data_IF_935704262965
#
_entry.id   IF_935704262965
#
_cell.length_a   1.000
_cell.length_b   1.000
_cell.length_c   1.000
_cell.angle_alpha   90.00
_cell.angle_beta   90.00
_cell.angle_gamma   90.00
#
_symmetry.space_group_name_H-M   'P 1'
#
loop_
_entity.id
_entity.type
_entity.pdbx_description
1 polymer ?
#
# COMPACT_ATOMS: atom_id res chain seq x y z
N UNK A 1 29.54 -5.55 -4.65
CA UNK A 1 29.76 -4.45 -4.44
C UNK A 1 29.01 -4.21 -2.98
N UNK A 2 29.92 -5.14 -2.61
CA UNK A 2 30.32 -4.74 -0.54
C UNK A 2 28.82 -4.29 0.03
N UNK A 3 29.03 -5.08 0.96
CA UNK A 3 27.51 -4.99 2.17
C UNK A 3 28.09 -4.17 3.21
N UNK A 4 29.36 -3.48 3.11
CA UNK A 4 29.26 -2.22 3.97
C UNK A 4 28.31 -1.11 3.45
N UNK A 5 27.67 -1.44 2.89
CA UNK A 5 26.98 0.24 2.14
C UNK A 5 25.70 0.25 2.89
N UNK A 6 24.76 -0.19 3.66
CA UNK A 6 22.83 0.19 4.17
C UNK A 6 23.40 0.99 5.56
N UNK A 7 24.34 0.13 6.43
CA UNK A 7 24.20 0.73 7.74
C UNK A 7 25.57 2.00 7.86
N UNK A 8 26.46 2.65 6.95
CA UNK A 8 27.17 3.45 6.53
C UNK A 8 25.98 4.62 6.38
N UNK A 9 25.18 4.38 4.87
CA UNK A 9 24.21 5.36 4.73
C UNK A 9 22.95 5.54 5.70
N UNK A 10 22.64 4.48 6.33
CA UNK A 10 21.82 4.91 7.73
C UNK A 10 22.42 5.93 8.82
N UNK A 11 23.63 5.61 9.29
CA UNK A 11 24.44 6.82 10.13
C UNK A 11 24.75 8.20 9.38
N UNK A 12 24.79 7.80 8.31
CA UNK A 12 25.17 9.14 7.36
C UNK A 12 24.17 9.98 6.73
N UNK A 13 22.97 9.62 7.08
CA UNK A 13 21.68 10.68 6.47
C UNK A 13 21.75 12.21 6.90
N UNK A 14 21.43 12.78 6.36
CA UNK A 14 21.48 14.32 6.34
C UNK A 14 20.50 14.73 5.69
N UNK A 15 19.99 15.84 6.47
CA UNK A 15 18.92 16.71 6.09
C UNK A 15 17.31 16.10 6.05
N UNK A 16 16.74 16.20 5.05
CA UNK A 16 15.00 15.85 5.47
C UNK A 16 14.83 14.20 5.22
N UNK A 17 15.97 13.81 4.90
CA UNK A 17 16.11 11.98 5.09
C UNK A 17 15.93 11.01 6.27
N UNK A 18 16.95 12.31 6.98
CA UNK A 18 16.71 11.89 8.45
C UNK A 18 15.70 11.99 9.33
N UNK A 19 15.06 13.17 8.88
CA UNK A 19 13.44 13.22 9.40
C UNK A 19 12.49 12.27 9.02
N UNK A 20 12.67 11.73 7.98
CA UNK A 20 11.78 10.96 7.18
C UNK A 20 11.96 9.20 7.70
N UNK A 21 13.19 9.06 7.67
CA UNK A 21 13.28 7.58 8.11
C UNK A 21 13.41 7.50 9.19
N UNK A 22 14.53 8.38 10.36
CA UNK A 22 13.98 7.88 12.22
C UNK A 22 12.89 7.91 12.70
N UNK A 23 11.84 8.81 11.92
CA UNK A 23 10.65 9.03 12.67
C UNK A 23 9.47 7.76 12.06
N UNK A 24 9.87 7.20 11.05
CA UNK A 24 9.09 6.16 10.63
C UNK A 24 8.72 5.09 11.05
N UNK A 25 9.28 4.58 12.19
CA UNK A 25 8.96 3.41 12.89
C UNK A 25 7.82 3.94 14.17
N UNK A 26 7.93 5.54 14.61
CA UNK A 26 6.44 5.85 15.10
C UNK A 26 5.33 5.41 14.34
N UNK A 27 5.21 5.15 13.13
CA UNK A 27 4.39 4.96 12.07
C UNK A 27 3.55 3.87 12.11
N UNK A 28 4.85 2.87 11.49
CA UNK A 28 4.93 1.48 11.15
C UNK A 28 4.63 0.94 12.61
N UNK A 29 5.04 0.85 13.72
CA UNK A 29 4.67 -0.12 14.86
C UNK A 29 2.99 -0.01 15.13
N UNK A 30 2.65 1.36 15.35
CA UNK A 30 1.01 1.37 15.84
C UNK A 30 0.40 0.95 14.46
N UNK A 31 0.58 1.20 13.80
CA UNK A 31 -0.49 0.61 12.18
C UNK A 31 -0.34 -0.89 12.16
N UNK A 32 0.96 -1.42 12.70
CA UNK A 32 0.98 -3.16 12.46
C UNK A 32 0.60 -3.97 14.06
N UNK A 33 0.48 -2.74 14.62
CA UNK A 33 -0.40 -3.36 16.12
C UNK A 33 -1.92 -3.03 15.32
N UNK A 34 -2.49 -2.46 15.02
CA UNK A 34 -3.82 -2.66 14.82
C UNK A 34 -4.68 -2.88 13.24
N UNK A 35 -3.42 -2.42 12.12
CA UNK A 35 -4.33 -3.05 11.13
C UNK A 35 -4.78 -4.76 11.02
N UNK A 36 -4.19 -5.50 11.33
CA UNK A 36 -5.08 -6.72 11.13
C UNK A 36 -6.31 -6.99 11.90
N UNK A 37 -6.37 -6.27 12.57
CA UNK A 37 -7.69 -6.06 13.88
C UNK A 37 -9.02 -5.02 13.26
N UNK A 38 -8.60 -3.78 12.37
CA UNK A 38 -9.71 -2.88 11.78
C UNK A 38 -10.92 -3.70 11.55
N UNK A 39 -10.79 -4.46 10.22
CA UNK A 39 -12.08 -5.03 10.03
C UNK A 39 -13.27 -5.94 11.19
N UNK A 40 -12.38 -6.85 11.74
CA UNK A 40 -13.31 -7.61 13.02
C UNK A 40 -13.26 -6.83 13.82
N UNK A 41 -12.73 -5.37 14.41
CA UNK A 41 -13.01 -4.38 15.24
C UNK A 41 -14.45 -3.83 14.32
N UNK A 42 -14.76 -3.36 13.15
CA UNK A 42 -15.98 -2.92 12.73
C UNK A 42 -16.78 -4.04 12.62
N UNK A 43 -16.53 -5.30 12.13
CA UNK A 43 -17.82 -6.43 12.45
C UNK A 43 -18.35 -6.53 14.04
N UNK A 44 -17.31 -6.15 14.96
CA UNK A 44 -17.37 -6.40 16.89
C UNK A 44 -18.39 -5.58 17.33
N UNK A 45 -18.18 -4.02 16.43
CA UNK A 45 -18.88 -2.99 16.90
C UNK A 45 -20.48 -2.82 16.09
N UNK A 46 -20.74 -4.28 15.28
CA UNK A 46 -22.38 -4.15 14.87
C UNK A 46 -22.31 -3.96 13.20
N UNK A 47 -20.98 -3.39 12.40
CA UNK A 47 -20.82 -3.12 10.93
C UNK A 47 -21.29 -5.05 10.30
N UNK A 48 -21.83 -4.69 9.12
CA UNK A 48 -22.16 -5.06 8.25
C UNK A 48 -20.89 -5.71 7.38
N UNK A 49 -20.23 -6.82 6.92
CA UNK A 49 -19.68 -7.30 5.60
C UNK A 49 -19.87 -5.91 4.34
N UNK A 50 -21.03 -5.89 3.77
CA UNK A 50 -21.23 -4.81 3.31
C UNK A 50 -21.33 -3.43 3.57
N UNK A 51 -20.92 -3.01 4.75
CA UNK A 51 -20.73 -1.47 5.04
C UNK A 51 -19.53 -1.53 5.41
N UNK A 52 -18.64 -2.45 5.86
CA UNK A 52 -17.52 -2.17 5.90
C UNK A 52 -16.88 -2.54 4.35
N UNK A 53 -17.55 -2.89 3.69
CA UNK A 53 -17.01 -2.63 1.71
C UNK A 53 -17.40 -0.91 1.53
N UNK A 54 -18.78 -0.25 1.58
CA UNK A 54 -18.94 0.47 1.40
C UNK A 54 -17.84 2.02 1.39
N UNK A 55 -17.50 1.63 3.14
CA UNK A 55 -16.53 2.25 3.84
C UNK A 55 -15.62 2.34 2.98
N UNK A 56 -14.79 1.10 2.79
CA UNK A 56 -13.54 1.27 1.40
C UNK A 56 -13.64 1.85 0.35
N UNK A 57 -14.95 1.50 -0.35
CA UNK A 57 -15.56 2.38 -1.37
C UNK A 57 -15.21 3.90 -0.94
N UNK A 58 -15.92 4.20 -0.41
CA UNK A 58 -16.36 6.09 -0.19
C UNK A 58 -15.15 6.51 -0.12
N UNK A 59 -14.20 5.76 1.04
CA UNK A 59 -12.54 6.18 1.30
C UNK A 59 -11.98 6.21 -0.14
N UNK A 60 -12.35 4.89 -0.64
CA UNK A 60 -11.61 4.91 -2.02
C UNK A 60 -11.74 6.02 -3.25
N UNK A 61 -12.91 6.62 -3.33
CA UNK A 61 -13.91 7.76 -3.89
C UNK A 61 -13.12 8.97 -3.51
N UNK A 62 -12.84 9.24 -2.31
CA UNK A 62 -12.73 10.57 -1.59
C UNK A 62 -10.96 10.42 -1.92
N UNK A 63 -10.07 9.67 -2.18
CA UNK A 63 -8.77 9.48 -2.11
C UNK A 63 -8.68 9.97 -3.92
N UNK A 64 -9.45 10.02 -5.02
CA UNK A 64 -9.58 9.85 -5.87
C UNK A 64 -9.48 11.71 -6.34
N UNK A 65 -10.48 12.54 -5.55
CA UNK A 65 -10.22 13.76 -5.55
C UNK A 65 -8.85 14.58 -4.41
N UNK A 66 -8.71 13.75 -3.96
CA UNK A 66 -7.28 14.31 -2.98
C UNK A 66 -5.85 13.96 -3.61
N UNK A 67 -6.00 12.72 -4.34
CA UNK A 67 -5.02 12.35 -5.36
C UNK A 67 -4.38 13.16 -6.20
N UNK A 68 -6.01 13.86 -7.01
CA UNK A 68 -6.12 15.05 -8.12
C UNK A 68 -5.39 16.54 -7.54
N UNK A 69 -6.16 16.86 -6.40
CA UNK A 69 -5.52 18.04 -5.70
C UNK A 69 -3.99 17.70 -4.63
N UNK A 70 -3.46 16.43 -4.80
CA UNK A 70 -2.30 16.49 -3.61
C UNK A 70 -1.15 17.42 -4.08
N UNK A 71 -0.85 17.32 -5.55
CA UNK A 71 0.03 18.40 -6.18
C UNK A 71 0.01 19.57 -5.98
N UNK A 72 -1.13 19.88 -6.41
CA UNK A 72 -1.48 21.34 -6.06
C UNK A 72 -1.36 22.16 -4.87
N UNK A 73 -2.12 21.19 -4.24
CA UNK A 73 -2.23 21.73 -2.70
C UNK A 73 -0.40 21.53 -2.30
N UNK A 74 0.33 20.46 -2.25
CA UNK A 74 1.36 20.34 -1.98
C UNK A 74 2.47 21.48 -2.98
N UNK A 75 2.54 22.20 -3.68
CA UNK A 75 3.30 23.09 -4.83
C UNK A 75 2.90 24.69 -3.88
N UNK A 76 1.44 24.64 -3.61
CA UNK A 76 1.05 25.96 -3.10
C UNK A 76 1.41 26.58 -1.85
N UNK A 77 1.13 25.23 -0.40
CA UNK A 77 1.04 25.20 0.56
C UNK A 77 2.70 25.05 1.10
N UNK A 78 3.73 24.32 0.09
CA UNK A 78 5.01 24.00 0.63
C UNK A 78 4.66 22.22 1.46
N UNK A 79 5.90 21.44 0.68
CA UNK A 79 6.07 20.20 1.29
C UNK A 79 5.96 19.85 2.90
N UNK A 80 6.71 21.06 3.64
CA UNK A 80 6.87 20.83 5.04
C UNK A 80 5.39 20.76 5.49
N UNK A 81 4.89 22.14 5.45
CA UNK A 81 3.66 22.34 6.23
C UNK A 81 2.07 21.04 5.18
N UNK A 82 2.66 21.51 4.27
CA UNK A 82 1.11 20.14 3.57
C UNK A 82 1.84 19.17 4.14
N UNK A 83 2.69 18.34 4.49
CA UNK A 83 3.06 16.68 4.98
C UNK A 83 2.12 16.90 6.29
N UNK A 84 2.35 17.76 7.23
CA UNK A 84 2.29 17.96 8.65
C UNK A 84 0.69 18.28 8.81
N UNK A 85 -0.07 19.32 8.04
CA UNK A 85 -1.40 19.20 8.23
C UNK A 85 -2.51 18.03 7.78
N UNK A 86 -1.86 17.80 6.69
CA UNK A 86 -2.56 16.57 5.92
C UNK A 86 -2.15 15.17 6.69
N UNK A 87 -1.11 14.77 7.58
CA UNK A 87 -0.92 13.81 8.48
C UNK A 87 -1.62 13.88 9.40
N UNK A 88 -1.68 15.33 10.30
CA UNK A 88 -2.45 15.27 11.57
C UNK A 88 -3.99 15.20 11.05
N UNK A 89 -4.81 14.82 9.89
CA UNK A 89 -6.01 15.13 9.59
C UNK A 89 -6.12 13.19 8.69
N UNK A 90 -5.46 12.93 8.39
CA UNK A 90 -5.30 11.87 7.64
C UNK A 90 -5.30 10.70 8.68
N UNK A 91 -4.72 10.75 9.45
CA UNK A 91 -4.15 9.23 10.60
C UNK A 91 -4.42 9.52 12.14
N UNK A 92 -3.78 10.41 12.55
CA UNK A 92 -4.42 10.94 14.21
C UNK A 92 -6.01 11.45 14.61
N UNK A 93 -6.51 12.60 13.36
CA UNK A 93 -7.99 12.33 13.69
C UNK A 93 -9.05 11.25 13.52
N UNK A 94 -8.72 10.31 12.44
CA UNK A 94 -9.12 9.29 11.97
C UNK A 94 -8.66 8.25 13.11
N UNK A 95 -7.52 7.95 14.57
CA UNK A 95 -7.24 7.35 15.45
C UNK A 95 -8.07 7.20 16.41
N UNK A 96 -7.85 8.91 16.60
CA UNK A 96 -9.32 9.28 17.37
C UNK A 96 -10.37 9.30 17.84
N UNK A 97 -10.91 9.17 16.59
CA UNK A 97 -12.55 8.80 15.98
C UNK A 97 -12.72 7.09 16.08
N UNK A 98 -12.12 6.53 15.48
CA UNK A 98 -12.06 4.98 15.75
C UNK A 98 -11.84 4.45 17.14
N UNK A 99 -11.50 5.12 17.89
CA UNK A 99 -10.62 4.77 19.52
C UNK A 99 -12.82 5.17 19.73
N UNK A 100 -13.05 5.69 19.76
CA UNK A 100 -14.55 6.07 20.57
C UNK A 100 -15.37 5.75 19.75
N UNK A 101 -15.22 5.28 18.51
CA UNK A 101 -16.57 4.66 17.24
C UNK A 101 -17.36 3.44 17.87
N UNK A 102 -18.56 4.00 17.80
CA UNK A 102 -19.87 3.27 18.16
C UNK A 102 -20.68 2.72 16.70
N UNK A 103 -20.62 2.98 16.04
CA UNK A 103 -21.69 3.32 15.14
C UNK A 103 -21.21 2.88 13.78
N UNK A 104 -21.74 2.90 12.57
CA UNK A 104 -21.31 3.21 11.22
C UNK A 104 -20.84 4.78 10.96
N UNK A 105 -21.97 5.68 11.06
CA UNK A 105 -21.33 6.87 10.81
C UNK A 105 -20.09 7.35 11.11
N UNK A 106 -19.51 7.03 12.65
CA UNK A 106 -18.14 7.38 13.07
C UNK A 106 -17.54 7.09 12.43
N UNK A 107 -17.54 5.72 11.67
CA UNK A 107 -16.47 4.85 10.79
C UNK A 107 -16.40 5.61 9.42
N UNK A 108 -17.54 5.94 9.07
CA UNK A 108 -17.56 7.23 7.67
C UNK A 108 -17.20 8.37 7.66
N UNK A 109 -16.79 9.06 9.24
CA UNK A 109 -16.18 10.25 9.15
C UNK A 109 -14.84 10.16 9.47
N UNK A 110 -14.35 9.09 9.67
CA UNK A 110 -12.89 8.66 10.29
C UNK A 110 -12.56 8.36 9.09
N UNK A 111 -13.13 7.44 7.52
CA UNK A 111 -12.72 7.14 6.24
C UNK A 111 -12.56 8.45 5.31
N UNK A 112 -13.62 9.71 5.93
CA UNK A 112 -13.51 10.67 4.80
C UNK A 112 -12.06 11.48 5.38
N UNK A 113 -11.92 11.85 6.77
CA UNK A 113 -10.96 12.18 7.23
C UNK A 113 -9.04 11.79 6.87
N UNK A 114 -9.53 9.87 6.80
CA UNK A 114 -8.40 9.39 6.43
C UNK A 114 -8.20 9.10 5.38
N UNK A 115 -9.01 9.64 4.04
CA UNK A 115 -8.49 9.86 2.13
C UNK A 115 -7.63 10.93 2.13
N UNK A 116 -7.37 11.64 3.40
CA UNK A 116 -6.66 13.20 2.63
C UNK A 116 -5.36 12.18 2.87
N UNK A 117 -5.08 11.07 2.98
CA UNK A 117 -3.90 10.45 3.33
C UNK A 117 -2.95 10.37 2.06
N UNK A 118 -3.64 10.32 0.74
CA UNK A 118 -3.01 10.47 -0.35
C UNK A 118 -2.14 12.14 -0.75
N UNK A 119 -2.92 12.91 0.08
CA UNK A 119 -2.10 14.19 0.08
C UNK A 119 -0.74 14.39 0.95
N UNK A 120 -1.22 13.63 1.97
CA UNK A 120 0.14 13.18 3.17
C UNK A 120 1.43 12.28 2.16
N UNK A 121 1.21 11.63 1.72
CA UNK A 121 1.75 10.71 0.26
C UNK A 121 2.32 11.36 -0.50
N UNK A 122 2.06 11.92 -1.17
CA UNK A 122 2.48 13.27 -2.18
C UNK A 122 3.68 14.00 -1.95
N UNK A 123 3.24 14.81 -0.33
CA UNK A 123 3.95 15.83 -0.11
C UNK A 123 5.42 15.20 0.93
N UNK A 124 4.75 14.30 1.76
CA UNK A 124 6.30 13.59 2.20
C UNK A 124 7.12 12.87 0.92
N UNK A 125 6.53 12.52 -0.07
CA UNK A 125 7.18 11.84 -1.05
C UNK A 125 8.30 12.85 -1.85
N UNK A 126 8.11 13.99 -1.71
CA UNK A 126 8.69 15.05 -2.44
C UNK A 126 9.54 15.56 -1.21
N UNK A 127 9.50 15.60 -0.03
CA UNK A 127 10.14 15.84 1.21
C UNK A 127 11.43 15.20 0.88
N UNK A 128 11.46 13.78 1.09
CA UNK A 128 12.15 12.84 0.61
C UNK A 128 13.00 12.79 -0.05
N UNK A 129 12.41 13.07 -1.65
CA UNK A 129 13.37 13.01 -3.04
C UNK A 129 13.69 14.43 -3.55
N UNK A 130 12.81 15.37 -3.04
CA UNK A 130 13.55 16.80 -4.15
C UNK A 130 15.07 17.36 -3.40
N UNK A 131 15.26 16.84 -2.56
CA UNK A 131 16.96 17.49 -1.87
C UNK A 131 17.88 15.75 -1.53
N UNK A 132 17.40 15.05 -2.20
CA UNK A 132 18.07 13.70 -2.00
C UNK A 132 19.04 13.38 -2.63
N UNK A 133 20.34 12.74 -2.67
CA UNK A 133 21.11 12.44 -3.58
C UNK A 133 20.41 11.17 -4.44
N UNK A 134 19.91 11.22 -5.68
CA UNK A 134 19.48 9.79 -6.58
C UNK A 134 20.38 8.67 -5.81
N UNK A 135 21.52 8.55 -5.89
CA UNK A 135 22.59 7.79 -5.15
C UNK A 135 21.95 6.68 -4.32
N UNK A 136 21.56 7.82 -2.93
CA UNK A 136 20.62 7.25 -2.15
C UNK A 136 19.23 6.91 -2.04
N UNK A 137 18.84 7.53 -2.71
CA UNK A 137 17.47 6.93 -2.99
C UNK A 137 16.98 5.47 -2.92
N UNK A 138 17.60 4.52 -3.29
CA UNK A 138 17.60 3.35 -3.39
C UNK A 138 17.63 2.90 -2.33
N UNK A 139 18.39 2.98 -1.02
CA UNK A 139 19.02 2.59 0.22
C UNK A 139 18.39 2.95 1.23
N UNK A 140 17.55 5.07 0.96
CA UNK A 140 16.92 4.78 1.91
C UNK A 140 15.20 4.09 1.68
N UNK A 141 14.65 4.03 0.87
CA UNK A 141 13.57 3.03 0.28
C UNK A 141 13.77 1.78 0.82
N UNK A 142 14.97 1.60 0.97
CA UNK A 142 15.38 -0.08 1.03
C UNK A 142 14.98 0.14 3.12
N UNK A 143 15.67 1.12 3.40
CA UNK A 143 15.67 1.43 4.85
C UNK A 143 14.09 1.48 5.00
N UNK A 144 13.24 2.62 4.79
CA UNK A 144 11.79 2.02 4.90
C UNK A 144 10.90 1.13 4.71
N UNK A 145 11.45 0.28 3.70
CA UNK A 145 10.66 -0.77 3.76
C UNK A 145 11.24 -1.91 4.70
N UNK A 146 12.30 -2.00 5.11
CA UNK A 146 13.07 -3.19 6.28
C UNK A 146 12.50 -2.45 7.85
N UNK A 147 12.37 -1.02 7.92
CA UNK A 147 12.02 -0.59 9.31
C UNK A 147 10.54 -1.03 9.06
N UNK A 148 9.49 -1.13 8.20
CA UNK A 148 7.80 -1.06 8.00
C UNK A 148 8.04 -2.79 8.27
N UNK A 149 8.84 -3.59 7.86
CA UNK A 149 9.11 -5.01 8.21
C UNK A 149 9.56 -5.69 9.61
N UNK A 150 10.18 -4.78 10.29
CA UNK A 150 10.81 -4.72 11.35
C UNK A 150 9.76 -4.53 12.80
N UNK A 151 8.81 -3.37 12.38
CA UNK A 151 7.96 -2.91 13.20
C UNK A 151 6.55 -3.90 13.37
N UNK A 152 6.68 -4.61 11.66
CA UNK A 152 5.60 -5.39 11.73
C UNK A 152 5.69 -6.96 13.20
N UNK A 153 7.17 -7.13 13.46
CA UNK A 153 7.55 -7.85 14.36
C UNK A 153 7.04 -7.50 15.81
N UNK A 154 6.30 -6.15 15.90
CA UNK A 154 5.18 -6.33 17.29
C UNK A 154 4.48 -6.60 17.02
N UNK A 155 3.47 -6.59 16.30
CA UNK A 155 2.47 -7.29 15.88
C UNK A 155 1.55 -8.22 16.79
N UNK A 156 2.59 -9.54 16.79
CA UNK A 156 2.41 -10.87 17.81
C UNK A 156 1.67 -9.75 19.63
N UNK A 157 2.10 -9.11 19.93
CA UNK A 157 2.27 -8.00 21.01
C UNK A 157 0.73 -7.54 21.17
N UNK A 158 0.28 -7.15 20.36
CA UNK A 158 -1.71 -6.64 19.82
C UNK A 158 -2.53 -8.04 19.91
N UNK A 159 -1.88 -9.70 19.42
CA UNK A 159 -2.53 -10.18 19.77
C UNK A 159 -2.20 -11.00 21.01
N UNK A 160 -1.51 -11.06 22.02
CA UNK A 160 -0.77 -11.07 23.57
C UNK A 160 -2.82 -10.18 23.92
N UNK A 161 -1.94 -8.78 23.88
CA UNK A 161 -2.96 -8.09 24.56
C UNK A 161 -4.56 -8.49 24.57
N UNK A 162 -4.89 -9.05 23.41
CA UNK A 162 -6.62 -9.18 22.81
C UNK A 162 -6.97 -10.44 23.49
N UNK A 163 -6.03 -11.92 23.80
CA UNK A 163 -6.55 -12.47 24.86
C UNK A 163 -6.20 -12.57 25.90
N UNK A 164 -5.74 -11.21 26.46
CA UNK A 164 -5.84 -10.69 28.06
C UNK A 164 -7.17 -9.93 28.33
N UNK A 165 -7.34 -8.68 27.27
CA UNK A 165 -8.11 -7.67 27.78
C UNK A 165 -9.60 -7.33 26.54
N UNK A 166 -9.81 -8.67 25.65
CA UNK A 166 -10.72 -8.73 24.21
C UNK A 166 -10.63 -7.78 23.65
N UNK A 167 -10.98 -8.42 22.76
CA UNK A 167 -10.96 -7.55 21.16
C UNK A 167 -10.93 -5.99 21.23
N UNK A 168 -12.30 -5.57 21.73
CA UNK A 168 -13.04 -4.23 21.21
C UNK A 168 -12.35 -3.80 22.61
N UNK A 169 -11.87 -3.39 23.51
CA UNK A 169 -10.79 -2.53 24.48
C UNK A 169 -9.46 -2.50 24.14
N UNK A 170 -8.92 -3.46 24.03
CA UNK A 170 -7.54 -3.84 23.40
C UNK A 170 -7.57 -2.57 21.82
N UNK A 171 -8.23 -3.15 20.96
CA UNK A 171 -8.39 -2.43 19.39
C UNK A 171 -8.51 -0.59 19.62
N UNK A 172 -9.68 -0.43 20.52
CA UNK A 172 -9.78 0.99 21.43
C UNK A 172 -8.22 1.77 21.91
N UNK A 173 -7.57 0.85 22.88
CA UNK A 173 -6.58 1.30 23.05
C UNK A 173 -5.32 1.52 21.99
N UNK A 174 -5.05 0.68 21.47
CA UNK A 174 -4.47 0.30 20.31
C UNK A 174 -4.46 1.96 19.22
N UNK A 175 -5.83 2.20 18.93
CA UNK A 175 -5.98 3.65 18.36
C UNK A 175 -5.65 4.79 19.06
N UNK A 176 -5.56 4.86 20.39
CA UNK A 176 -5.15 6.24 21.44
C UNK A 176 -3.97 5.87 21.45
N UNK A 177 -3.05 4.85 21.27
CA UNK A 177 -1.48 4.35 21.35
C UNK A 177 -0.87 4.96 19.94
N UNK A 178 -1.83 4.73 18.91
CA UNK A 178 -1.56 5.22 17.54
C UNK A 178 -2.04 6.28 17.06
N UNK A 179 -2.53 6.91 17.73
CA UNK A 179 -2.91 8.50 17.92
C UNK A 179 -1.62 9.15 18.68
N UNK A 180 -1.35 8.56 19.47
CA UNK A 180 0.20 9.79 20.29
C UNK A 180 1.18 9.00 19.33
N UNK A 181 1.58 8.06 18.95
CA UNK A 181 2.88 7.67 18.23
C UNK A 181 2.85 8.09 16.94
N UNK A 182 1.80 8.35 16.27
CA UNK A 182 1.64 9.04 15.09
C UNK A 182 1.88 10.45 15.16
N UNK A 183 1.19 11.16 16.07
CA UNK A 183 1.18 12.70 16.15
C UNK A 183 2.58 13.11 16.76
N UNK A 184 3.21 12.18 17.74
CA UNK A 184 4.36 12.38 18.09
C UNK A 184 5.83 12.63 16.50
N UNK A 185 5.47 11.64 15.56
CA UNK A 185 6.21 11.09 14.66
C UNK A 185 5.87 12.72 13.69
N UNK A 186 4.67 13.05 13.63
CA UNK A 186 4.67 14.44 12.53
C UNK A 186 5.18 15.63 12.97
N UNK A 187 5.01 15.93 14.43
CA UNK A 187 5.35 16.79 15.06
C UNK A 187 6.84 16.55 15.57
N UNK A 188 7.52 15.50 15.46
CA UNK A 188 9.32 15.37 15.86
C UNK A 188 9.89 15.68 14.33
N UNK A 189 9.20 14.89 13.12
CA UNK A 189 9.47 14.77 11.82
C UNK A 189 9.28 16.50 11.44
N UNK A 190 8.44 17.44 11.55
CA UNK A 190 8.39 18.72 11.37
C UNK A 190 9.11 19.44 12.04
N UNK A 191 9.98 19.25 13.44
CA UNK A 191 10.69 19.71 13.84
C UNK A 191 12.15 19.55 13.45
N UNK A 192 12.48 18.33 12.47
CA UNK A 192 13.64 17.59 11.84
C UNK A 192 14.19 18.34 10.41
N UNK A 193 13.09 18.65 9.73
CA UNK A 193 13.18 18.60 8.35
C UNK A 193 12.53 20.26 8.06
N UNK A 194 13.02 20.38 6.76
CA UNK A 194 13.04 21.79 6.28
C UNK A 194 12.24 22.18 5.12
N UNK A 195 11.33 22.96 4.60
CA UNK A 195 11.16 22.89 2.80
C UNK A 195 12.27 22.99 2.26
N UNK A 196 11.58 22.40 1.25
CA UNK A 196 12.87 21.67 0.37
C UNK A 196 12.95 22.95 -0.70
N UNK A 197 14.49 22.67 -1.53
CA UNK A 197 14.33 24.24 -2.56
C UNK A 197 13.57 24.06 -3.64
N UNK A 198 13.47 22.77 -3.99
CA UNK A 198 12.08 22.79 -5.07
C UNK A 198 10.44 23.30 -4.60
N UNK A 199 10.55 23.13 -3.10
CA UNK A 199 9.33 23.62 -2.40
C UNK A 199 8.98 24.85 -2.81
N UNK A 200 9.96 25.50 -2.33
CA UNK A 200 10.04 27.23 -2.35
C UNK A 200 9.62 27.94 -3.50
N UNK A 201 10.39 27.39 -4.85
CA UNK A 201 10.34 27.71 -5.99
C UNK A 201 8.73 27.66 -6.14
N UNK A 202 8.27 26.24 -6.37
CA UNK A 202 6.65 25.94 -6.64
C UNK A 202 5.74 26.98 -5.77
N UNK A 203 6.15 26.97 -4.68
CA UNK A 203 5.70 27.97 -3.95
C UNK A 203 5.40 29.07 -4.59
N UNK A 204 6.33 29.99 -4.81
CA UNK A 204 6.72 31.22 -5.48
C UNK A 204 5.79 31.00 -6.66
N UNK A 205 5.89 30.04 -7.52
CA UNK A 205 5.57 29.96 -9.27
C UNK A 205 4.19 29.96 -8.76
N UNK A 206 3.59 29.14 -8.03
CA UNK A 206 1.88 28.75 -7.88
C UNK A 206 1.29 29.93 -6.91
N UNK A 207 1.68 31.01 -6.51
CA UNK A 207 1.36 32.00 -5.40
C UNK A 207 -0.43 32.66 -5.82
N UNK A 208 0.38 32.74 -7.72
CA UNK A 208 -1.06 33.50 -7.97
C UNK A 208 -2.12 33.04 -9.00
N UNK A 209 -1.65 31.29 -8.94
CA UNK A 209 -2.30 30.32 -9.64
C UNK A 209 -3.62 30.15 -8.94
N UNK A 210 -4.80 29.81 -9.16
CA UNK A 210 -5.79 28.69 -8.90
C UNK A 210 -5.15 27.28 -8.87
N UNK A 211 -5.89 26.76 -7.85
CA UNK A 211 -5.39 25.26 -7.80
C UNK A 211 -6.25 24.45 -8.77
N UNK A 212 -7.19 24.54 -9.72
CA UNK A 212 -8.06 24.06 -10.23
C UNK A 212 -7.12 24.23 -12.04
N UNK A 213 -6.57 25.60 -11.87
CA UNK A 213 -5.91 25.76 -13.60
C UNK A 213 -4.56 25.02 -13.67
N UNK A 214 -3.45 24.41 -12.57
CA UNK A 214 -2.81 23.63 -12.54
C UNK A 214 -3.01 22.02 -12.78
N UNK A 215 -4.97 21.38 -13.45
CA UNK A 215 -4.87 20.47 -13.07
C UNK A 215 -5.26 20.68 -15.05
N UNK A 216 -5.35 21.63 -15.82
CA UNK A 216 -5.17 21.73 -16.91
C UNK A 216 -4.16 21.14 -18.04
N UNK A 217 -4.23 20.29 -18.70
CA UNK A 217 -3.50 19.64 -19.21
C UNK A 217 -3.48 17.55 -18.89
N UNK A 218 -3.74 17.64 -18.21
CA UNK A 218 -4.47 15.73 -17.82
C UNK A 218 -4.66 15.07 -18.94
N UNK A 219 -5.56 16.05 -19.83
CA UNK A 219 -6.64 15.27 -20.49
C UNK A 219 -5.96 14.71 -22.33
N UNK A 220 -4.84 15.13 -22.77
CA UNK A 220 -4.09 14.96 -23.14
C UNK A 220 -3.41 13.62 -23.46
N UNK A 221 -2.40 13.54 -22.20
CA UNK A 221 -2.29 11.82 -21.35
C UNK A 221 -3.08 10.80 -21.02
N UNK A 222 -3.94 11.40 -20.83
CA UNK A 222 -5.22 10.71 -20.31
C UNK A 222 -5.76 9.60 -21.95
N UNK A 223 -5.27 10.89 -23.15
CA UNK A 223 -6.09 10.21 -24.15
C UNK A 223 -4.77 9.37 -25.04
N UNK A 224 -3.82 9.29 -24.34
CA UNK A 224 -2.50 8.33 -24.96
C UNK A 224 -2.36 7.09 -24.38
N UNK A 225 -2.51 7.17 -22.85
CA UNK A 225 -3.02 6.36 -22.15
C UNK A 225 -4.33 5.40 -22.34
N UNK A 226 -5.40 5.84 -22.97
CA UNK A 226 -6.22 4.96 -23.46
C UNK A 226 -5.87 4.39 -24.93
N UNK A 227 -5.19 4.89 -25.65
CA UNK A 227 -4.78 4.71 -27.01
C UNK A 227 -3.57 3.40 -27.31
N UNK A 228 -2.73 3.48 -26.08
CA UNK A 228 -1.79 2.57 -26.10
C UNK A 228 -1.71 1.01 -25.93
N UNK A 229 -2.11 0.06 -26.62
CA UNK A 229 -2.56 -0.99 -25.61
C UNK A 229 -1.96 -1.72 -24.93
N UNK A 230 -0.21 -1.53 -24.81
CA UNK A 230 0.63 -1.62 -23.61
C UNK A 230 0.50 -0.85 -22.29
N UNK A 231 -0.12 -0.20 -22.38
CA UNK A 231 -0.31 0.99 -21.22
C UNK A 231 -1.88 0.84 -20.85
N UNK A 232 -2.73 0.38 -21.62
CA UNK A 232 -4.24 -0.50 -21.06
C UNK A 232 -3.84 -1.68 -20.47
N UNK A 233 -2.98 -2.62 -21.06
CA UNK A 233 -2.38 -4.24 -20.49
C UNK A 233 -1.93 -3.45 -19.10
N UNK A 234 -1.18 -2.65 -19.03
CA UNK A 234 -0.51 -2.36 -17.55
C UNK A 234 -1.27 -1.89 -16.60
N UNK A 235 -2.30 -0.98 -17.32
CA UNK A 235 -3.64 -0.53 -16.39
C UNK A 235 -4.27 -1.49 -15.60
N UNK A 236 -4.73 -2.36 -16.48
CA UNK A 236 -5.46 -3.60 -16.18
C UNK A 236 -4.82 -4.55 -15.28
N UNK A 237 -3.69 -4.83 -15.34
CA UNK A 237 -2.73 -5.39 -14.54
C UNK A 237 -3.09 -4.62 -13.16
N UNK A 238 -2.45 -3.23 -12.87
CA UNK A 238 -2.33 -2.25 -11.72
C UNK A 238 -3.57 -2.73 -11.33
N UNK A 239 -4.95 -2.42 -11.86
CA UNK A 239 -6.24 -2.55 -11.42
C UNK A 239 -6.75 -3.87 -10.65
N UNK A 240 -6.41 -5.25 -11.25
CA UNK A 240 -6.51 -6.39 -10.48
C UNK A 240 -5.71 -6.53 -9.71
N UNK A 241 -4.63 -6.49 -9.46
CA UNK A 241 -3.40 -6.71 -7.96
C UNK A 241 -4.05 -5.76 -6.96
N UNK A 242 -4.61 -4.15 -7.60
CA UNK A 242 -5.61 -2.84 -6.50
C UNK A 242 -6.42 -3.33 -5.95
N UNK A 243 -7.54 -4.46 -6.89
CA UNK A 243 -8.76 -5.04 -5.80
C UNK A 243 -8.32 -5.84 -5.61
N UNK A 244 -7.65 -6.71 -5.60
CA UNK A 244 -7.46 -7.79 -5.45
C UNK A 244 -6.74 -8.37 -3.82
N UNK A 245 -5.92 -6.84 -3.80
CA UNK A 245 -5.23 -6.58 -2.30
C UNK A 245 -5.82 -5.83 -1.64
N UNK A 246 -7.02 -4.73 -2.01
CA UNK A 246 -8.44 -4.15 -1.71
C UNK A 246 -9.23 -4.91 -0.70
N UNK A 247 -9.91 -6.39 -1.97
CA UNK A 247 -10.00 -7.60 -0.88
C UNK A 247 -9.74 -8.21 0.46
N UNK A 248 -8.42 -8.44 0.02
CA UNK A 248 -7.79 -8.82 0.78
C UNK A 248 -7.35 -8.14 2.58
N UNK A 249 -7.15 -6.77 2.21
CA UNK A 249 -6.93 -5.92 3.42
C UNK A 249 -8.19 -5.41 4.13
N UNK A 250 -9.26 -5.68 3.37
CA UNK A 250 -10.80 -5.57 3.92
C UNK A 250 -11.05 -7.15 4.64
N UNK A 251 -10.88 -8.24 4.04
CA UNK A 251 -11.88 -9.00 4.24
C UNK A 251 -11.24 -10.20 4.75
N UNK A 252 -9.59 -10.37 4.46
CA UNK A 252 -9.07 -11.53 4.95
C UNK A 252 -9.46 -11.83 6.61
N UNK A 253 -9.12 -10.56 7.41
CA UNK A 253 -9.32 -11.50 8.86
C UNK A 253 -10.97 -11.35 9.03
N UNK A 254 -11.86 -11.07 8.49
CA UNK A 254 -13.59 -11.26 8.75
C UNK A 254 -13.49 -13.01 8.17
N UNK A 255 -12.98 -13.30 7.16
CA UNK A 255 -13.06 -14.59 6.34
C UNK A 255 -12.25 -15.64 7.74
N UNK A 256 -11.11 -15.11 8.39
CA UNK A 256 -10.02 -16.06 9.45
C UNK A 256 -10.96 -16.22 10.37
N UNK A 257 -11.77 -14.91 10.89
CA UNK A 257 -11.91 -15.27 12.19
C UNK A 257 -13.67 -15.50 12.32
N UNK A 258 -14.49 -15.12 11.49
CA UNK A 258 -16.08 -15.60 11.40
C UNK A 258 -16.48 -16.86 10.64
N UNK A 259 -15.70 -17.16 9.62
CA UNK A 259 -15.76 -18.33 8.34
C UNK A 259 -14.53 -19.64 9.00
N UNK A 260 -13.60 -19.70 9.39
CA UNK A 260 -12.73 -20.36 9.61
C UNK A 260 -12.77 -20.62 11.41
N UNK A 261 -13.15 -19.63 12.25
CA UNK A 261 -13.44 -19.91 13.79
C UNK A 261 -12.53 -19.49 14.18
N UNK A 262 -10.89 -19.06 13.35
CA UNK A 262 -10.09 -18.87 14.10
C UNK A 262 -9.70 -17.86 14.71
N UNK A 263 -9.17 -18.06 16.42
CA UNK A 263 -9.72 -16.93 17.16
C UNK A 263 -8.80 -15.35 17.03
N UNK A 264 -9.43 -14.69 17.14
CA UNK A 264 -8.89 -13.03 16.31
C UNK A 264 -7.46 -13.11 16.91
N UNK A 265 -6.83 -13.34 18.29
CA UNK A 265 -5.64 -13.24 18.81
C UNK A 265 -4.56 -13.66 17.86
N UNK A 266 -4.70 -14.52 17.41
CA UNK A 266 -4.24 -15.62 15.98
C UNK A 266 -3.60 -14.57 14.73
N UNK A 267 -4.54 -13.60 14.58
CA UNK A 267 -4.36 -12.95 13.68
C UNK A 267 -2.88 -11.98 13.19
N UNK A 268 -2.82 -11.73 14.27
CA UNK A 268 -1.04 -11.05 14.00
C UNK A 268 0.04 -11.75 13.89
N UNK A 269 -0.24 -12.91 14.01
CA UNK A 269 0.78 -13.77 13.71
C UNK A 269 0.70 -14.58 12.57
N UNK A 270 0.09 -14.47 12.03
CA UNK A 270 -0.05 -14.63 10.13
C UNK A 270 0.12 -13.38 9.22
N UNK A 271 -0.02 -11.95 10.16
CA UNK A 271 0.46 -11.00 9.33
C UNK A 271 2.47 -10.96 9.82
N UNK A 272 2.21 -11.36 11.07
CA UNK A 272 4.36 -11.27 11.40
C UNK A 272 4.58 -12.20 10.47
N UNK A 273 4.63 -13.70 10.35
CA UNK A 273 5.09 -14.37 9.67
C UNK A 273 5.23 -14.37 7.72
N UNK A 274 3.54 -13.81 7.17
CA UNK A 274 3.91 -12.98 6.01
C UNK A 274 4.95 -11.76 5.85
N UNK A 275 5.43 -10.81 6.45
CA UNK A 275 6.01 -10.08 6.91
C UNK A 275 7.87 -10.56 6.93
N UNK A 276 8.20 -11.90 7.49
CA UNK A 276 9.19 -12.36 7.54
C UNK A 276 9.89 -12.65 6.41
N UNK A 277 8.42 -13.74 5.80
CA UNK A 277 8.72 -14.47 4.49
C UNK A 277 8.90 -13.31 3.62
N UNK A 278 7.77 -12.26 3.26
CA UNK A 278 8.42 -10.92 2.58
C UNK A 278 9.58 -10.41 2.46
N UNK A 279 10.54 -10.44 3.73
CA UNK A 279 11.87 -9.74 4.16
C UNK A 279 12.90 -11.20 3.06
N UNK A 280 12.56 -12.40 3.16
CA UNK A 280 13.40 -13.25 2.90
C UNK A 280 13.42 -13.33 1.53
N UNK A 281 11.75 -12.84 0.93
CA UNK A 281 12.48 -12.88 -0.13
C UNK A 281 12.60 -11.81 -1.09
N UNK A 282 12.48 -10.49 -0.26
CA UNK A 282 13.24 -9.18 -0.75
C UNK A 282 15.13 -9.36 -0.64
N UNK A 283 15.62 -9.76 -0.16
CA UNK A 283 16.90 -10.26 0.10
C UNK A 283 17.33 -11.46 -0.58
N UNK A 284 16.38 -13.01 -0.48
CA UNK A 284 16.97 -14.04 -1.39
C UNK A 284 16.81 -14.10 -3.20
N UNK A 285 15.77 -13.46 -2.91
CA UNK A 285 14.77 -13.64 -4.50
C UNK A 285 14.90 -12.60 -5.19
N UNK A 286 14.75 -11.54 -4.92
CA UNK A 286 14.52 -10.06 -5.51
C UNK A 286 15.59 -9.95 -6.07
N UNK A 287 17.20 -9.88 -5.99
CA UNK A 287 18.01 -10.04 -6.65
C UNK A 287 18.47 -10.91 -7.74
N UNK A 288 18.11 -11.87 -7.84
CA UNK A 288 17.90 -12.80 -9.08
C UNK A 288 16.86 -12.63 -10.05
N UNK A 289 15.50 -12.30 -9.34
CA UNK A 289 14.53 -12.13 -10.44
C UNK A 289 14.66 -10.90 -11.07
N UNK A 290 15.63 -9.82 -10.53
CA UNK A 290 16.27 -8.14 -11.51
C UNK A 290 16.95 -9.02 -13.02
N UNK A 291 17.82 -9.83 -12.82
CA UNK A 291 18.15 -10.68 -14.24
C UNK A 291 17.29 -11.20 -15.32
N UNK A 292 16.41 -11.33 -14.60
CA UNK A 292 15.24 -12.48 -15.61
C UNK A 292 14.12 -11.70 -16.43
N UNK A 293 13.76 -12.03 -17.48
CA UNK A 293 12.79 -11.17 -18.11
C UNK A 293 11.57 -11.15 -17.41
N UNK A 294 10.72 -10.00 -17.35
CA UNK A 294 9.82 -9.45 -16.66
C UNK A 294 8.79 -10.88 -16.83
N UNK A 295 8.36 -11.37 -18.00
CA UNK A 295 7.19 -12.39 -17.53
C UNK A 295 6.56 -13.46 -17.00
N UNK A 296 8.00 -14.31 -17.60
CA UNK A 296 8.15 -15.67 -16.93
C UNK A 296 7.78 -15.62 -15.10
N UNK A 297 8.76 -14.54 -14.08
CA UNK A 297 7.97 -14.37 -12.90
C UNK A 297 7.23 -13.76 -12.62
N UNK A 298 6.42 -12.99 -13.49
CA UNK A 298 5.50 -12.35 -12.91
C UNK A 298 4.47 -13.40 -13.32
N UNK A 299 3.87 -14.55 -14.54
CA UNK A 299 3.20 -15.59 -14.85
C UNK A 299 3.26 -16.31 -13.36
N UNK A 300 4.81 -17.17 -12.88
CA UNK A 300 4.79 -17.96 -11.99
C UNK A 300 4.00 -16.93 -10.04
N UNK A 301 4.12 -15.48 -9.84
CA UNK A 301 3.72 -14.55 -9.36
C UNK A 301 2.55 -15.06 -9.40
N UNK A 302 1.47 -14.71 -10.28
CA UNK A 302 0.20 -14.92 -10.39
C UNK A 302 -0.35 -16.04 -10.42
N UNK A 303 0.26 -17.40 -10.86
CA UNK A 303 0.00 -18.39 -10.02
C UNK A 303 0.19 -18.69 -9.13
N UNK A 304 1.34 -18.50 -8.65
CA UNK A 304 1.07 -18.54 -6.76
C UNK A 304 0.21 -18.03 -6.15
N UNK A 305 -0.17 -17.28 -6.82
CA UNK A 305 -1.53 -16.34 -6.21
C UNK A 305 -2.48 -17.11 -6.28
N UNK A 306 -3.03 -17.68 -7.51
CA UNK A 306 -4.42 -17.93 -8.12
C UNK A 306 -4.07 -19.96 -6.75
N UNK A 307 -3.12 -20.43 -6.86
CA UNK A 307 -3.02 -21.46 -5.87
C UNK A 307 -3.19 -20.96 -4.29
N UNK A 308 -2.79 -20.20 -3.90
CA UNK A 308 -3.06 -19.57 -2.42
C UNK A 308 -4.24 -19.53 -2.40
N UNK A 309 -5.00 -18.54 -2.81
CA UNK A 309 -6.37 -18.22 -2.68
C UNK A 309 -6.82 -19.48 -3.00
N UNK A 310 -6.83 -20.85 -3.68
CA UNK A 310 -7.49 -21.89 -3.94
C UNK A 310 -7.32 -22.49 -2.54
N UNK A 311 -6.29 -22.60 -1.71
CA UNK A 311 -5.63 -23.00 -0.62
C UNK A 311 -6.64 -22.66 0.21
N UNK A 312 -6.78 -21.23 0.07
CA UNK A 312 -7.81 -20.59 1.09
C UNK A 312 -8.90 -20.65 1.20
N UNK A 313 -9.60 -20.34 0.13
CA UNK A 313 -11.25 -21.05 -0.08
C UNK A 313 -11.26 -22.29 0.01
N UNK A 314 -10.29 -23.65 0.53
CA UNK A 314 -10.57 -24.91 0.24
C UNK A 314 -10.11 -24.76 1.93
N UNK A 315 -10.04 -23.93 2.39
CA UNK A 315 -9.55 -24.68 4.15
C UNK A 315 -10.51 -24.93 4.59
N UNK A 316 -10.04 -25.77 5.35
CA UNK A 316 -11.23 -26.39 6.76
C UNK A 316 -11.55 -25.64 7.75
N UNK A 317 -12.63 -25.27 8.12
CA UNK A 317 -12.65 -24.74 9.30
C UNK A 317 -11.66 -25.40 10.25
N UNK A 318 -11.42 -24.55 11.53
CA UNK A 318 -10.49 -24.43 12.40
C UNK A 318 -8.81 -25.23 11.73
N UNK A 319 -9.04 -24.68 10.69
CA UNK A 319 -7.59 -25.97 9.96
C UNK A 319 -6.54 -24.42 10.55
N UNK A 320 -5.27 -24.39 11.21
CA UNK A 320 -4.10 -23.89 11.33
C UNK A 320 -3.17 -24.15 10.54
N UNK A 321 -2.67 -25.06 10.37
CA UNK A 321 -2.16 -25.63 9.09
C UNK A 321 -2.15 -24.94 7.70
N UNK A 322 -3.58 -25.59 7.14
CA UNK A 322 -3.75 -24.53 5.75
C UNK A 322 -3.92 -23.50 5.33
N UNK A 323 -4.15 -23.05 6.81
CA UNK A 323 -3.93 -21.29 6.61
C UNK A 323 -3.08 -20.74 6.34
N UNK A 324 -2.18 -21.40 7.32
CA UNK A 324 -0.48 -20.83 7.09
C UNK A 324 0.31 -21.14 5.89
N UNK A 325 0.15 -22.38 5.24
CA UNK A 325 0.27 -22.92 3.90
C UNK A 325 -0.45 -21.74 3.02
N UNK A 326 -1.27 -21.29 2.85
CA UNK A 326 -2.35 -20.31 1.87
C UNK A 326 -1.15 -19.13 2.22
N UNK A 327 -0.98 -18.79 3.19
CA UNK A 327 -0.50 -17.43 3.90
C UNK A 327 1.19 -17.52 3.17
N UNK A 328 1.86 -18.68 3.68
CA UNK A 328 3.34 -18.71 3.14
C UNK A 328 3.38 -18.21 1.31
N UNK A 329 2.44 -19.22 0.67
CA UNK A 329 2.67 -19.25 -0.90
C UNK A 329 1.84 -17.60 -1.45
N UNK A 330 1.16 -16.97 -0.41
CA UNK A 330 0.86 -15.93 -1.03
C UNK A 330 1.97 -14.89 -0.48
N UNK A 331 3.04 -14.76 0.63
CA UNK A 331 3.73 -14.24 1.24
C UNK A 331 4.74 -14.42 -0.10
N UNK A 332 5.02 -15.40 -0.76
CA UNK A 332 6.22 -15.51 -1.90
C UNK A 332 5.71 -15.29 -3.10
N UNK A 333 4.65 -15.43 -3.48
CA UNK A 333 4.16 -14.86 -4.74
C UNK A 333 3.96 -13.24 -5.01
N UNK A 334 3.55 -13.07 -3.81
CA UNK A 334 3.13 -11.24 -4.01
C UNK A 334 4.03 -10.72 -4.98
N UNK A 335 5.10 -10.69 -3.73
CA UNK A 335 6.10 -9.70 -4.05
C UNK A 335 7.18 -9.97 -5.97
N UNK A 336 6.52 -11.70 -6.32
CA UNK A 336 6.83 -11.55 -7.57
C UNK A 336 6.18 -11.42 -8.67
N UNK A 337 4.78 -11.26 -8.19
CA UNK A 337 3.91 -10.20 -9.21
C UNK A 337 3.96 -8.61 -9.25
N UNK A 338 4.06 -8.24 -8.27
CA UNK A 338 4.06 -6.81 -7.86
C UNK A 338 5.45 -6.30 -8.52
N UNK A 339 6.59 -6.30 -7.83
CA UNK A 339 8.29 -6.07 -8.53
C UNK A 339 7.83 -6.26 -10.05
N UNK A 340 7.46 -7.21 -10.25
CA UNK A 340 7.57 -7.12 -12.45
C UNK A 340 6.86 -6.35 -12.97
N UNK A 341 5.51 -5.97 -12.37
CA UNK A 341 4.72 -5.10 -12.67
C UNK A 341 5.16 -3.97 -12.32
N UNK A 342 6.01 -3.31 -11.40
CA UNK A 342 6.93 -2.32 -11.28
C UNK A 342 8.03 -1.97 -12.43
N UNK A 343 8.56 -2.92 -12.53
CA UNK A 343 9.48 -3.15 -13.46
C UNK A 343 8.76 -3.15 -15.10
N UNK A 344 8.16 -3.58 -15.45
CA UNK A 344 7.08 -3.61 -16.88
C UNK A 344 6.41 -1.65 -16.91
N UNK A 345 6.22 -1.15 -15.93
CA UNK A 345 5.70 0.00 -15.83
C UNK A 345 6.99 1.12 -15.92
N UNK A 346 8.24 0.92 -15.33
CA UNK A 346 9.26 2.00 -15.65
C UNK A 346 9.91 1.26 -17.03
N UNK A 347 9.22 0.52 -17.63
CA UNK A 347 10.05 -0.01 -19.36
C UNK A 347 8.87 0.60 -20.28
N UNK A 348 7.55 0.57 -19.70
CA UNK A 348 6.94 0.96 -20.74
C UNK A 348 6.80 2.61 -21.32
N UNK A 349 6.97 3.02 -19.98
CA UNK A 349 6.68 4.61 -19.66
C UNK A 349 7.87 5.50 -19.97
N UNK A 350 7.60 6.12 -20.74
CA UNK A 350 8.85 7.32 -21.55
C UNK A 350 9.39 8.26 -20.97
N UNK A 351 10.54 8.32 -20.23
CA UNK A 351 11.28 9.28 -18.92
C UNK A 351 10.76 10.32 -18.97
N UNK A 352 10.47 10.81 -19.97
CA UNK A 352 10.22 12.68 -20.06
C UNK A 352 9.31 13.06 -19.29
N UNK A 353 7.98 11.77 -19.95
CA UNK A 353 6.42 12.16 -19.20
C UNK A 353 6.55 10.96 -18.09
N UNK A 354 7.30 10.39 -17.91
CA UNK A 354 6.75 9.24 -16.65
C UNK A 354 6.05 10.20 -15.06
N UNK A 355 6.57 10.97 -14.84
CA UNK A 355 5.46 11.59 -13.41
C UNK A 355 4.19 11.83 -13.63
N UNK A 356 3.74 11.93 -14.85
CA UNK A 356 2.49 12.79 -15.51
C UNK A 356 1.73 11.23 -15.85
N UNK A 357 2.59 10.65 -16.61
CA UNK A 357 1.61 8.92 -16.94
C UNK A 357 1.55 8.14 -15.92
N UNK A 358 2.37 8.08 -14.62
CA UNK A 358 2.39 7.62 -13.51
C UNK A 358 1.02 7.94 -13.15
N UNK A 359 1.23 8.98 -12.48
CA UNK A 359 0.14 10.24 -11.77
C UNK A 359 -1.27 9.74 -12.28
N UNK A 360 -1.46 9.82 -13.77
CA UNK A 360 -2.96 9.46 -14.24
C UNK A 360 -3.16 7.95 -14.16
N UNK A 361 -2.27 7.02 -14.37
CA UNK A 361 -2.65 5.24 -13.95
C UNK A 361 -3.03 5.22 -12.32
N UNK A 362 -2.22 5.55 -11.63
CA UNK A 362 -2.37 5.75 -10.50
C UNK A 362 -4.01 6.47 -10.16
N UNK A 363 -4.55 7.59 -10.64
CA UNK A 363 -6.13 7.99 -10.95
C UNK A 363 -6.77 6.92 -11.26
N UNK A 364 -6.41 6.48 -12.58
CA UNK A 364 -7.46 5.47 -13.05
C UNK A 364 -7.54 4.30 -12.47
N UNK A 365 -6.60 3.34 -11.96
CA UNK A 365 -6.44 2.77 -11.10
C UNK A 365 -7.23 2.52 -9.66
N UNK A 366 -6.87 3.73 -9.27
CA UNK A 366 -8.09 4.00 -7.62
C UNK A 366 -10.07 3.82 -8.22
N UNK A 367 -9.71 4.66 -9.60
CA UNK A 367 -11.30 5.21 -9.92
C UNK A 367 -12.08 3.41 -10.36
N UNK A 368 -11.23 2.62 -11.12
CA UNK A 368 -11.27 1.34 -11.26
C UNK A 368 -11.48 0.20 -10.01
N UNK A 369 -10.84 0.34 -9.58
CA UNK A 369 -10.78 -0.26 -7.63
C UNK A 369 -12.07 0.01 -6.87
N UNK A 370 -12.30 1.83 -6.98
CA UNK A 370 -13.01 2.15 -5.94
C UNK A 370 -14.90 1.34 -5.52
N UNK A 371 -14.95 0.93 -6.79
CA UNK A 371 -16.73 0.15 -6.74
C UNK A 371 -16.22 -1.09 -6.27
N UNK A 372 -15.25 -2.20 -6.51
CA UNK A 372 -15.51 -3.08 -6.10
C UNK A 372 -14.94 -3.34 -4.46
N UNK A 373 -14.71 -1.78 -3.63
CA UNK A 373 -14.98 -2.49 -2.14
C UNK A 373 -16.22 -2.41 -1.60
N UNK A 374 -17.62 -2.24 -1.98
CA UNK A 374 -18.80 -1.93 -2.43
C UNK A 374 -19.35 -3.40 -3.02
N UNK A 375 -18.99 -3.81 -3.89
CA UNK A 375 -19.46 -4.87 -4.55
C UNK A 375 -18.58 -6.42 -3.49
N UNK A 376 -17.58 -6.28 -3.27
CA UNK A 376 -16.80 -6.95 -2.46
C UNK A 376 -17.68 -7.14 -1.01
N UNK A 377 -17.91 -6.26 -0.22
CA UNK A 377 -19.02 -6.43 0.73
C UNK A 377 -20.21 -7.06 0.67
N UNK A 378 -20.71 -6.50 -0.58
CA UNK A 378 -21.98 -7.84 -0.61
C UNK A 378 -21.73 -9.12 -1.15
N UNK A 379 -20.90 -9.17 -1.89
CA UNK A 379 -20.24 -10.66 -2.21
C UNK A 379 -20.08 -10.88 -0.86
N UNK A 380 -19.48 -10.76 0.35
CA UNK A 380 -19.04 -11.02 1.84
C UNK A 380 -20.33 -11.60 2.37
N UNK A 381 -20.86 -10.25 2.19
CA UNK A 381 -22.31 -10.83 3.69
C UNK A 381 -23.38 -11.95 2.57
N UNK A 382 -23.41 -12.05 1.37
CA UNK A 382 -23.89 -13.38 0.76
C UNK A 382 -23.16 -14.34 0.93
N UNK A 383 -21.57 -14.77 0.55
CA UNK A 383 -21.21 -15.20 1.45
C UNK A 383 -19.78 -15.22 1.65
N UNK A 384 -18.95 -15.16 2.98
CA UNK A 384 -17.76 -14.78 3.27
C UNK A 384 -16.57 -15.52 1.96
N UNK A 385 -16.71 -16.40 1.36
CA UNK A 385 -15.71 -17.37 0.37
C UNK A 385 -15.64 -16.47 -1.44
N UNK A 386 -16.63 -15.77 -1.25
CA UNK A 386 -17.21 -14.79 -2.62
C UNK A 386 -16.20 -14.19 -3.34
N UNK A 387 -15.85 -13.06 -2.13
CA UNK A 387 -14.57 -11.90 -2.29
C UNK A 387 -13.21 -12.82 -3.38
N UNK A 388 -13.02 -13.58 -2.22
CA UNK A 388 -11.54 -14.97 -2.71
C UNK A 388 -11.83 -15.01 -4.03
N UNK A 389 -13.26 -15.60 -4.28
CA UNK A 389 -13.38 -16.25 -5.64
C UNK A 389 -13.53 -15.29 -6.75
N UNK A 390 -13.78 -13.97 -6.27
CA UNK A 390 -13.45 -12.83 -7.20
C UNK A 390 -11.91 -12.94 -7.39
N UNK A 391 -10.87 -12.77 -6.85
CA UNK A 391 -9.88 -12.92 -6.29
C UNK A 391 -9.03 -13.78 -7.33
N UNK A 392 -9.48 -15.16 -7.33
CA UNK A 392 -8.81 -15.92 -8.07
C UNK A 392 -9.18 -15.61 -9.72
N UNK A 393 -10.39 -15.24 -9.88
CA UNK A 393 -10.89 -14.70 -11.48
C UNK A 393 -9.86 -13.36 -12.18
N UNK A 394 -9.72 -12.38 -11.05
CA UNK A 394 -8.97 -11.69 -11.39
C UNK A 394 -7.12 -12.31 -11.02
N UNK A 395 -6.59 -12.99 -10.54
CA UNK A 395 -5.44 -13.66 -11.00
C UNK A 395 -4.96 -14.06 -12.08
N UNK A 396 -6.24 -15.09 -12.56
CA UNK A 396 -6.26 -15.94 -14.15
C UNK A 396 -6.42 -14.43 -15.03
N UNK A 397 -7.13 -13.81 -15.20
CA UNK A 397 -6.81 -12.50 -16.01
C UNK A 397 -5.90 -12.07 -16.16
N UNK A 398 -5.49 -11.35 -14.57
CA UNK A 398 -3.58 -11.03 -14.30
C UNK A 398 -3.09 -11.54 -15.17
N UNK A 399 -2.83 -13.33 -15.07
CA UNK A 399 -1.90 -14.12 -15.35
C UNK A 399 -2.27 -14.25 -17.32
N UNK A 400 -3.55 -13.99 -18.19
CA UNK A 400 -3.81 -13.65 -19.32
C UNK A 400 -3.32 -12.54 -19.38
N UNK A 401 -3.71 -11.55 -19.10
CA UNK A 401 -3.04 -10.23 -19.74
C UNK A 401 -1.55 -9.99 -19.16
N UNK A 402 -0.61 -10.66 -18.52
CA UNK A 402 0.82 -10.57 -18.49
C UNK A 402 1.08 -10.99 -19.66
N UNK A 403 0.47 -12.62 -20.31
CA UNK A 403 1.64 -12.90 -21.53
C UNK A 403 0.63 -12.29 -23.11
N UNK A 404 -0.13 -11.18 -22.58
CA UNK A 404 -0.35 -10.81 -23.77
C UNK A 404 0.46 -9.17 -23.98
N UNK A 405 0.67 -9.09 -22.57
CA UNK A 405 1.14 -7.48 -22.41
C UNK A 405 2.87 -8.05 -22.94
N UNK A 406 3.18 -9.44 -22.60
CA UNK A 406 4.38 -9.84 -22.79
C UNK A 406 4.79 -10.09 -24.23
N UNK A 407 3.39 -10.31 -25.07
CA UNK A 407 3.52 -10.31 -26.48
C UNK A 407 4.02 -9.01 -27.13
N UNK A 408 3.85 -7.52 -26.26
CA UNK A 408 3.77 -6.55 -26.76
C UNK A 408 4.82 -5.68 -26.70
N UNK A 409 5.41 -5.98 -25.42
CA UNK A 409 6.44 -5.04 -25.30
C UNK A 409 8.11 -5.51 -25.97
N UNK A 410 8.35 -4.83 -26.26
CA UNK A 410 10.07 -5.37 -26.64
C UNK A 410 11.00 -5.88 -26.41
N UNK A 411 11.58 -7.12 -27.00
CA UNK A 411 12.03 -8.20 -26.42
C UNK A 411 13.33 -7.14 -25.58
N UNK A 412 13.66 -7.36 -24.03
CA UNK A 412 14.34 -7.27 -23.36
C UNK A 412 15.89 -7.52 -23.98
N UNK A 413 16.46 -6.47 -24.49
CA UNK A 413 17.93 -7.43 -24.84
C UNK A 413 18.30 -7.98 -23.50
N UNK A 414 18.22 -9.55 -24.00
CA UNK A 414 19.44 -10.51 -22.85
C UNK A 414 21.02 -9.93 -22.53
N UNK A 415 20.69 -9.36 -21.11
CA UNK A 415 22.34 -8.95 -20.70
C UNK A 415 23.27 -9.92 -21.27
N UNK A 416 23.64 -10.26 -22.18
CA UNK A 416 25.14 -11.23 -22.62
C UNK A 416 25.27 -10.97 -21.15
N UNK A 417 25.32 -12.76 -20.93
CA UNK A 417 26.59 -13.16 -19.80
C UNK A 417 28.03 -12.07 -19.93
N UNK A 418 28.17 -11.15 -18.97
CA UNK A 418 29.79 -10.99 -18.84
C UNK A 418 30.31 -11.98 -17.89
N UNK A 419 31.52 -13.06 -18.49
CA UNK A 419 32.01 -13.97 -17.65
C UNK A 419 32.12 -13.34 -15.98
N UNK A 420 31.94 -14.06 -15.37
CA UNK A 420 32.58 -13.77 -13.86
C UNK A 420 33.82 -13.96 -14.19
N UNK A 421 34.62 -12.71 -13.60
CA UNK A 421 35.81 -12.70 -13.61
C UNK A 421 36.69 -11.65 -11.90
#
# INVERSE_FOLDING_TARGET
>A
MTEASLFNTLRNLRGNVRGCVYTEALWGIPYNLYAPYVSVYMLALGLSDAQIGALTSVNMVLQIFWALMSGAITDKFGRKRTTLISDLVSWSLPCLIWAVSQNFTHFLIAAIFNSVWRVSHTSWTCLLVEDTDPDLLVDVYSWIYIANLVAAFVAPFSGLLIAAFSLVPTVRFLFLLSFVMMTAKFVIMNNMVTETQQGRVRMAETRHQPLFDILRGSGAVMREILRSRILLSVTALLVTLAISRMVRDTFWSILVTEHLGIPPEALAIYQSGRSIIMLLVFFLVMPRLRRVSVYKPMLIGFGGLVISQAILVSTPVGSHAVLTLATLVEALSMPAASAMLDKLLVLVVEPKERARIMSLLYVLMILCTSPFGWIAGEMSQANRLLPFLLSIALYLIGALLALYAGRLAPVSPAVENEPAL
#
